data_IF_228340458903
#
_entry.id   IF_228340458903
#
_cell.length_a   1.000
_cell.length_b   1.000
_cell.length_c   1.000
_cell.angle_alpha   90.00
_cell.angle_beta   90.00
_cell.angle_gamma   90.00
#
_symmetry.space_group_name_H-M   'P 1'
#
loop_
_entity.id
_entity.type
_entity.pdbx_description
1 polymer ?
#
# COMPACT_ATOMS: atom_id res chain seq x y z
N UNK A 1 7.88 2.56 3.68
CA UNK A 1 7.86 1.27 4.08
C UNK A 1 6.94 1.60 2.85
N UNK A 2 6.92 -0.32 1.83
CA UNK A 2 6.68 -0.65 0.22
C UNK A 2 5.89 -1.69 0.81
N UNK A 3 6.16 -2.64 1.63
CA UNK A 3 5.23 -3.98 1.91
C UNK A 3 6.01 -4.17 3.84
N UNK A 4 4.88 -4.70 4.49
CA UNK A 4 5.11 -5.50 5.71
C UNK A 4 5.62 -7.08 6.03
N UNK A 5 5.33 -7.17 4.90
CA UNK A 5 5.77 -8.63 4.03
C UNK A 5 7.51 -9.49 4.03
N UNK A 6 7.89 -9.84 4.94
CA UNK A 6 9.48 -10.33 4.68
C UNK A 6 9.73 -10.72 3.34
N UNK A 7 8.45 -11.86 3.11
CA UNK A 7 8.97 -13.01 1.87
C UNK A 7 9.06 -11.87 0.12
N UNK A 8 7.67 -11.11 0.79
CA UNK A 8 7.77 -9.42 -0.75
C UNK A 8 8.76 -8.67 -0.30
N UNK A 9 9.53 -8.25 0.52
CA UNK A 9 10.54 -7.46 0.30
C UNK A 9 11.93 -8.38 0.19
N UNK A 10 12.24 -9.38 0.35
CA UNK A 10 13.06 -10.00 -0.01
C UNK A 10 12.89 -10.28 -1.28
N UNK A 11 11.80 -10.39 -1.94
CA UNK A 11 12.00 -10.58 -3.50
C UNK A 11 11.92 -8.85 -4.43
N UNK A 12 11.66 -8.05 -3.82
CA UNK A 12 11.64 -6.82 -4.27
C UNK A 12 13.29 -6.34 -3.78
N UNK A 13 14.23 -6.73 -3.63
CA UNK A 13 14.97 -6.79 -2.78
C UNK A 13 15.60 -5.09 -1.90
N UNK A 14 14.37 -5.17 -0.77
CA UNK A 14 14.24 -4.48 -0.22
C UNK A 14 13.93 -4.40 1.53
N UNK A 15 14.36 -3.78 2.18
CA UNK A 15 14.59 -4.03 3.19
C UNK A 15 13.70 -2.65 4.48
N UNK A 16 12.81 -3.31 5.34
CA UNK A 16 12.19 -1.95 6.41
C UNK A 16 12.63 -2.20 7.61
N UNK A 17 13.20 -0.98 8.34
CA UNK A 17 13.17 -0.67 10.09
C UNK A 17 12.43 -1.87 10.75
N UNK A 18 12.76 -2.55 11.71
CA UNK A 18 11.87 -3.06 12.61
C UNK A 18 10.77 -2.47 13.17
N UNK A 19 9.95 -3.36 12.61
CA UNK A 19 8.39 -2.79 13.37
C UNK A 19 8.46 -2.28 14.68
N UNK A 20 9.15 -2.80 15.86
CA UNK A 20 9.50 -2.07 17.09
C UNK A 20 9.91 -0.81 16.98
N UNK A 21 11.30 -0.36 16.31
CA UNK A 21 11.99 0.82 15.72
C UNK A 21 10.91 1.38 15.07
N UNK A 22 10.16 0.95 13.83
CA UNK A 22 9.12 1.81 13.30
C UNK A 22 8.54 2.69 14.12
N UNK A 23 7.57 1.90 14.78
CA UNK A 23 6.66 2.00 16.06
C UNK A 23 7.11 3.14 16.98
N UNK A 24 8.04 3.12 16.95
CA UNK A 24 8.75 3.58 18.09
C UNK A 24 9.39 5.44 17.69
N UNK A 25 9.38 5.17 16.39
CA UNK A 25 10.11 6.67 15.72
C UNK A 25 8.36 7.33 15.26
N UNK A 26 7.18 6.35 15.30
CA UNK A 26 5.91 7.36 14.71
C UNK A 26 5.57 7.69 16.32
N UNK A 27 5.48 6.88 17.43
CA UNK A 27 5.20 7.51 18.72
C UNK A 27 5.71 8.94 18.86
N UNK A 28 7.33 9.10 18.68
CA UNK A 28 8.16 9.96 19.14
C UNK A 28 7.80 11.06 18.60
N UNK A 29 7.56 11.13 16.92
CA UNK A 29 7.42 12.22 16.14
C UNK A 29 6.08 12.70 16.14
N UNK A 30 4.91 12.08 16.48
CA UNK A 30 3.53 12.15 17.20
C UNK A 30 3.90 13.09 18.17
N UNK A 31 4.27 12.96 19.14
CA UNK A 31 4.94 13.51 20.77
C UNK A 31 5.27 14.62 20.03
N UNK A 32 6.36 15.04 19.28
CA UNK A 32 7.06 16.23 18.92
C UNK A 32 6.32 17.07 18.26
N UNK A 33 4.66 16.26 17.84
CA UNK A 33 4.00 17.41 16.60
C UNK A 33 4.41 17.41 15.71
N UNK A 34 5.47 16.47 14.54
CA UNK A 34 6.06 16.45 13.64
C UNK A 34 5.07 15.54 13.27
N UNK A 35 4.23 15.68 12.11
CA UNK A 35 3.75 14.44 11.02
C UNK A 35 4.50 13.85 10.35
N UNK A 36 4.11 12.67 10.22
CA UNK A 36 4.70 11.16 9.56
C UNK A 36 3.81 11.03 8.61
N UNK A 37 3.93 10.12 7.46
CA UNK A 37 3.49 9.58 6.52
C UNK A 37 3.94 7.76 6.37
N UNK A 38 3.31 6.77 5.83
CA UNK A 38 3.54 5.58 5.72
C UNK A 38 3.49 5.26 3.92
N UNK A 39 4.48 4.89 3.38
CA UNK A 39 3.54 4.64 2.22
C UNK A 39 3.45 2.88 1.81
N UNK A 40 2.71 1.94 1.14
CA UNK A 40 2.50 1.02 1.04
C UNK A 40 2.03 0.81 -0.20
N UNK A 41 2.54 -0.17 -0.86
CA UNK A 41 2.67 -0.06 -2.69
C UNK A 41 1.35 -1.91 -2.80
N UNK A 42 0.35 -2.21 -3.38
CA UNK A 42 -0.31 -2.94 -3.91
C UNK A 42 0.35 -3.79 -4.76
N UNK A 43 0.42 -5.05 -5.15
CA UNK A 43 0.36 -5.71 -6.42
C UNK A 43 2.00 -5.80 -6.36
N UNK A 44 3.01 -5.79 -5.56
CA UNK A 44 4.34 -6.34 -5.53
C UNK A 44 4.29 -7.92 -5.76
N UNK A 45 5.37 -8.44 -6.27
CA UNK A 45 5.60 -9.42 -6.50
C UNK A 45 6.06 -10.33 -4.97
N UNK A 46 5.26 -11.58 -4.63
CA UNK A 46 5.48 -12.32 -3.76
C UNK A 46 4.19 -11.39 -2.55
N UNK A 47 3.79 -10.26 -3.17
CA UNK A 47 2.65 -10.26 -1.60
C UNK A 47 1.55 -11.35 -1.94
N UNK A 48 0.53 -11.08 -1.12
CA UNK A 48 -0.61 -12.02 -1.33
C UNK A 48 -1.85 -11.15 -0.56
N UNK A 49 -2.63 -11.41 -0.51
CA UNK A 49 -4.14 -10.26 0.03
C UNK A 49 -4.00 -10.92 1.56
N UNK A 50 -3.91 -11.82 1.94
CA UNK A 50 -3.24 -11.75 2.95
C UNK A 50 -2.04 -11.11 3.76
N UNK A 51 -1.05 -11.41 3.23
CA UNK A 51 0.30 -10.12 3.69
C UNK A 51 0.21 -8.90 4.02
N UNK A 52 -0.75 -8.37 2.74
CA UNK A 52 -1.21 -7.41 2.54
C UNK A 52 -2.10 -6.38 3.48
N UNK A 53 -2.78 -7.29 3.74
CA UNK A 53 -4.25 -7.19 4.72
C UNK A 53 -3.14 -7.21 6.25
N UNK A 54 -2.72 -7.96 6.71
CA UNK A 54 -1.90 -8.28 7.80
C UNK A 54 -1.08 -7.69 7.97
N UNK A 55 -0.35 -7.13 6.90
CA UNK A 55 0.33 -5.21 7.10
C UNK A 55 -0.47 -4.02 7.17
N UNK A 56 -1.16 -3.92 6.62
CA UNK A 56 -2.04 -2.68 6.72
C UNK A 56 -2.55 -2.72 8.31
N UNK A 57 -2.85 -3.66 9.16
CA UNK A 57 -3.31 -4.37 10.78
C UNK A 57 -2.12 -3.87 11.45
N UNK A 58 -0.97 -4.48 11.06
CA UNK A 58 0.36 -4.17 11.95
C UNK A 58 0.87 -2.41 11.47
N UNK A 59 0.91 -1.62 10.11
CA UNK A 59 1.09 -0.36 10.31
C UNK A 59 -0.01 0.67 11.15
N UNK A 60 -1.52 -0.05 11.38
CA UNK A 60 -2.60 1.05 12.10
C UNK A 60 -2.00 0.39 13.52
N UNK A 61 -1.76 -0.75 13.85
CA UNK A 61 -1.10 -0.56 15.34
C UNK A 61 -0.15 -0.05 15.75
N UNK A 62 0.94 -0.17 15.04
CA UNK A 62 2.36 0.95 15.17
C UNK A 62 2.23 2.66 15.32
N UNK A 63 1.00 2.83 15.49
CA UNK A 63 -0.03 3.84 15.07
C UNK A 63 0.11 4.88 14.25
N UNK A 64 0.57 4.12 13.05
CA UNK A 64 0.41 5.19 11.39
C UNK A 64 -0.73 5.76 11.31
N UNK A 65 -2.11 6.62 12.29
CA UNK A 65 -3.33 6.51 12.15
C UNK A 65 -3.45 7.90 10.84
N UNK A 66 -2.78 8.93 10.73
CA UNK A 66 -2.84 10.07 10.30
C UNK A 66 -2.36 9.82 9.07
N UNK A 67 -1.70 9.48 8.21
CA UNK A 67 -0.87 9.58 6.43
C UNK A 67 -0.50 8.23 6.54
N UNK A 68 -1.61 7.28 6.28
CA UNK A 68 -1.10 5.47 5.40
C UNK A 68 -1.50 6.24 4.15
N UNK A 69 -0.23 6.09 2.65
CA UNK A 69 -0.63 6.09 1.38
C UNK A 69 -0.58 4.77 1.39
N UNK A 70 -1.44 4.21 0.19
CA UNK A 70 -1.64 3.28 -0.58
C UNK A 70 -1.70 3.32 -1.77
N UNK A 71 -0.25 3.03 -2.75
CA UNK A 71 0.02 3.31 -3.86
C UNK A 71 -0.29 1.79 -5.00
N UNK A 72 -0.93 1.75 -6.09
CA UNK A 72 -0.30 0.87 -7.22
C UNK A 72 0.88 0.50 -7.73
N UNK A 73 1.16 -0.67 -8.05
CA UNK A 73 2.42 -1.05 -8.23
C UNK A 73 2.56 -0.59 -9.65
N UNK A 74 3.60 0.34 -10.21
CA UNK A 74 3.72 0.86 -11.73
C UNK A 74 4.60 0.27 -12.22
N UNK A 75 5.04 -0.29 -13.11
CA UNK A 75 5.83 -1.42 -13.87
C UNK A 75 6.84 -0.32 -14.47
N UNK A 76 8.15 0.16 -13.88
CA UNK A 76 8.89 1.54 -14.76
C UNK A 76 9.54 0.64 -15.91
N UNK A 77 9.91 1.38 -17.65
CA UNK A 77 10.02 0.82 -18.28
C UNK A 77 11.30 0.48 -18.22
N UNK A 78 12.67 1.14 -17.43
CA UNK A 78 13.77 0.58 -17.12
C UNK A 78 14.28 0.07 -15.92
N UNK A 79 12.88 -0.29 -14.78
CA UNK A 79 13.29 -0.94 -13.76
C UNK A 79 13.05 -3.14 -14.31
N UNK A 80 14.14 -3.41 -13.29
CA UNK A 80 14.01 -5.21 -13.39
C UNK A 80 13.19 -5.79 -13.29
N UNK A 81 12.27 -5.16 -12.73
CA UNK A 81 10.73 -5.52 -13.17
C UNK A 81 10.18 -5.47 -14.02
N UNK A 82 10.53 -5.20 -15.04
CA UNK A 82 10.54 -4.72 -16.24
C UNK A 82 11.14 -5.56 -17.41
N UNK A 83 11.71 -6.84 -16.60
CA UNK A 83 12.51 -7.62 -17.11
C UNK A 83 11.27 -8.74 -17.86
N UNK A 84 11.56 -9.26 -19.18
CA UNK A 84 10.52 -10.27 -19.04
C UNK A 84 10.61 -11.41 -18.52
N UNK A 85 11.79 -12.45 -18.19
CA UNK A 85 12.03 -13.24 -17.54
C UNK A 85 11.85 -13.16 -15.93
N UNK A 86 11.96 -11.78 -15.11
CA UNK A 86 11.32 -11.12 -14.10
C UNK A 86 9.71 -11.08 -14.02
N UNK A 87 8.94 -11.00 -15.28
CA UNK A 87 8.03 -10.75 -15.46
C UNK A 87 7.23 -12.33 -15.57
N UNK A 88 7.90 -13.32 -16.55
CA UNK A 88 7.47 -14.50 -16.63
C UNK A 88 7.74 -15.00 -15.04
N UNK A 89 8.27 -14.76 -14.51
CA UNK A 89 8.71 -15.54 -12.87
C UNK A 89 8.10 -15.67 -12.19
N UNK A 90 7.02 -14.25 -12.00
CA UNK A 90 6.97 -13.42 -11.20
C UNK A 90 4.88 -13.23 -11.25
N UNK A 91 4.67 -14.01 -12.31
CA UNK A 91 3.27 -13.69 -13.31
C UNK A 91 2.82 -12.33 -13.23
N UNK A 92 3.80 -11.42 -13.82
CA UNK A 92 3.16 -9.93 -13.56
C UNK A 92 2.15 -10.07 -15.24
N UNK A 93 1.12 -9.24 -14.40
CA UNK A 93 0.41 -9.11 -15.37
C UNK A 93 0.02 -7.57 -15.83
N UNK A 94 -0.17 -6.56 -16.32
CA UNK A 94 -0.49 -5.45 -16.19
C UNK A 94 -1.27 -4.56 -17.07
N UNK A 95 -1.83 -3.74 -16.66
CA UNK A 95 -3.10 -2.47 -17.32
C UNK A 95 -2.21 -1.30 -17.90
N UNK A 96 -2.23 -1.17 -19.06
CA UNK A 96 -1.64 0.43 -19.28
C UNK A 96 -2.67 1.38 -19.29
N UNK A 97 -2.45 2.18 -18.43
CA UNK A 97 -3.38 3.78 -18.13
C UNK A 97 -2.96 4.80 -18.51
N UNK A 98 -3.90 5.78 -18.92
CA UNK A 98 -2.98 7.37 -19.09
C UNK A 98 -2.80 7.71 -17.33
N UNK A 99 -1.44 8.61 -17.27
CA UNK A 99 -0.97 9.22 -16.27
C UNK A 99 -1.52 10.30 -16.29
N UNK A 100 -2.77 10.46 -15.15
CA UNK A 100 -3.01 11.75 -14.75
C UNK A 100 -2.50 12.24 -13.15
N UNK A 101 -1.41 13.26 -13.65
CA UNK A 101 -1.08 14.40 -13.30
C UNK A 101 -2.19 15.13 -12.14
N UNK A 102 -2.31 14.75 -10.88
CA UNK A 102 -3.49 15.76 -10.64
C UNK A 102 -2.92 17.39 -10.25
N UNK A 103 -1.45 17.89 -10.68
CA UNK A 103 -0.78 18.78 -10.81
C UNK A 103 -0.94 20.05 -11.99
N UNK A 104 -1.64 18.73 -13.22
CA UNK A 104 -1.42 19.46 -14.49
C UNK A 104 -2.97 20.00 -14.94
N UNK A 105 -2.90 21.43 -15.10
CA UNK A 105 -4.03 21.10 -16.24
C UNK A 105 -4.75 20.56 -17.43
N UNK A 106 -5.95 19.54 -17.13
CA UNK A 106 -6.58 18.39 -18.14
C UNK A 106 -6.20 19.10 -19.29
N UNK A 107 -5.49 18.98 -20.63
CA UNK A 107 -5.74 19.71 -22.23
C UNK A 107 -4.31 20.05 -22.42
N UNK A 108 -3.62 20.37 -21.43
CA UNK A 108 -2.74 21.44 -21.42
C UNK A 108 -1.54 21.06 -22.69
N UNK A 109 -1.24 19.17 -21.81
CA UNK A 109 -0.18 18.63 -22.62
C UNK A 109 -0.14 17.90 -23.43
N UNK A 110 0.27 18.45 -24.75
CA UNK A 110 -0.36 17.60 -26.18
C UNK A 110 0.11 16.46 -26.19
N UNK A 111 1.43 15.42 -25.43
CA UNK A 111 1.52 14.10 -24.97
C UNK A 111 1.33 13.74 -24.18
N UNK A 112 0.19 12.93 -24.18
CA UNK A 112 -0.52 11.96 -23.31
C UNK A 112 0.70 10.98 -22.80
N UNK A 113 0.97 10.95 -21.59
CA UNK A 113 2.04 9.72 -20.95
C UNK A 113 0.74 8.69 -20.37
N UNK A 114 1.37 7.52 -20.10
CA UNK A 114 1.33 6.26 -20.10
C UNK A 114 2.11 5.54 -19.00
N UNK A 115 1.41 4.90 -18.03
CA UNK A 115 1.78 3.85 -17.64
C UNK A 115 1.31 2.67 -17.37
N UNK A 116 2.41 1.51 -16.84
CA UNK A 116 1.69 -0.31 -16.76
C UNK A 116 1.29 -0.50 -15.19
N UNK A 117 0.32 -0.52 -14.77
CA UNK A 117 -0.22 -0.82 -13.21
C UNK A 117 0.18 -2.13 -13.52
N UNK A 118 0.40 -2.83 -11.93
CA UNK A 118 0.14 -4.41 -11.89
C UNK A 118 -0.84 -4.83 -11.34
N UNK A 119 -2.02 -5.31 -11.66
CA UNK A 119 -3.65 -5.76 -11.47
C UNK A 119 -3.41 -7.54 -11.59
N UNK A 120 -2.01 -8.18 -11.91
CA UNK A 120 -2.32 -9.70 -10.84
C UNK A 120 -0.60 -10.05 -11.10
N UNK A 121 0.20 -10.83 -9.73
CA UNK A 121 0.89 -11.32 -9.89
C UNK A 121 0.76 -13.17 -9.45
N UNK A 122 1.74 -14.30 -9.50
CA UNK A 122 1.56 -15.38 -9.06
C UNK A 122 1.44 -15.71 -8.16
N UNK A 123 1.28 -14.42 -7.17
CA UNK A 123 0.68 -14.59 -5.51
C UNK A 123 -0.55 -13.77 -5.35
N UNK A 124 -1.17 -13.00 -6.49
CA UNK A 124 -1.82 -12.33 -5.96
C UNK A 124 -2.40 -12.30 -7.56
N UNK A 125 -3.97 -13.12 -7.29
CA UNK A 125 -4.35 -13.40 -8.43
C UNK A 125 -5.78 -12.33 -8.63
N UNK A 126 -5.77 -11.44 -9.22
CA UNK A 126 -6.61 -10.70 -9.98
C UNK A 126 -7.86 -10.05 -8.97
N UNK A 127 -8.69 -11.14 -8.61
CA UNK A 127 -9.63 -11.07 -7.29
C UNK A 127 -9.15 -11.01 -6.55
N UNK A 128 -7.85 -10.93 -5.94
CA UNK A 128 -7.14 -10.81 -4.34
C UNK A 128 -6.50 -9.51 -4.44
N UNK A 129 -6.16 -8.87 -5.99
CA UNK A 129 -5.91 -7.25 -6.03
C UNK A 129 -6.73 -6.62 -5.85
N UNK A 130 -8.48 -6.83 -6.58
CA UNK A 130 -9.13 -6.10 -6.30
C UNK A 130 -9.67 -5.94 -4.70
N UNK A 131 -9.76 -7.02 -3.93
CA UNK A 131 -10.14 -6.69 -2.66
C UNK A 131 -8.81 -5.98 -1.54
N UNK A 132 -7.75 -6.05 -2.28
CA UNK A 132 -6.34 -4.80 -1.77
C UNK A 132 -6.98 -3.88 -1.95
N UNK A 133 -7.33 -3.50 -3.07
CA UNK A 133 -7.55 -2.31 -3.52
C UNK A 133 -9.46 -1.71 -3.06
N UNK A 134 -9.96 -2.41 -2.58
CA UNK A 134 -11.52 -2.28 -1.90
C UNK A 134 -10.45 -1.88 -0.30
N UNK A 135 -10.05 -2.52 0.19
CA UNK A 135 -9.09 -2.54 2.06
C UNK A 135 -8.76 -0.71 1.54
N UNK A 136 -7.68 -0.94 0.65
CA UNK A 136 -7.04 0.12 0.48
C UNK A 136 -7.52 1.90 0.56
N UNK A 137 -8.94 1.15 0.07
CA UNK A 137 -9.65 2.75 -0.52
C UNK A 137 -11.00 2.78 0.76
N UNK A 138 -11.01 2.14 1.56
CA UNK A 138 -11.50 2.07 2.72
C UNK A 138 -10.43 2.73 4.12
N UNK A 139 -9.71 2.52 4.16
CA UNK A 139 -8.33 2.50 5.09
C UNK A 139 -8.10 3.89 4.89
N UNK A 140 -7.76 4.15 3.44
CA UNK A 140 -7.08 5.75 3.29
C UNK A 140 -8.77 6.69 3.31
N UNK A 141 -9.63 6.26 2.74
CA UNK A 141 -10.86 7.32 2.71
C UNK A 141 -11.49 7.38 4.36
N UNK A 142 -11.63 6.44 4.95
CA UNK A 142 -12.24 6.00 6.19
C UNK A 142 -11.61 6.36 7.99
N UNK A 143 -10.48 5.80 7.27
CA UNK A 143 -9.04 5.89 8.73
C UNK A 143 -8.49 7.45 8.28
N UNK A 144 -7.26 6.79 7.08
CA UNK A 144 -6.95 8.44 7.25
C UNK A 144 -6.99 9.52 7.14
N UNK A 145 -8.00 9.72 6.68
CA UNK A 145 -8.79 11.16 6.49
C UNK A 145 -9.77 11.36 7.84
N UNK A 146 -9.81 10.41 8.53
CA UNK A 146 -10.16 10.51 9.72
C UNK A 146 -11.91 10.19 9.88
N UNK A 147 -12.51 10.11 8.61
CA UNK A 147 -14.15 10.24 8.69
C UNK A 147 -14.33 8.53 9.75
N UNK A 148 -14.04 7.65 10.12
CA UNK A 148 -14.02 6.85 10.84
C UNK A 148 -13.01 6.41 11.74
N UNK A 149 -12.31 7.10 11.65
CA UNK A 149 -10.41 6.92 12.54
C UNK A 149 -11.03 6.80 14.02
N UNK A 150 -11.61 7.53 15.00
CA UNK A 150 -11.90 7.83 16.14
C UNK A 150 -12.65 6.19 16.66
N UNK A 151 -13.87 6.01 15.83
CA UNK A 151 -14.61 4.51 15.77
C UNK A 151 -13.86 3.35 15.43
N UNK A 152 -13.09 3.48 14.76
CA UNK A 152 -12.07 1.74 14.67
C UNK A 152 -11.28 2.03 15.75
N UNK A 153 -10.49 3.10 16.58
CA UNK A 153 -9.72 3.03 17.45
C UNK A 153 -10.27 2.56 18.61
N UNK A 154 -11.76 3.14 18.43
CA UNK A 154 -12.15 2.66 20.19
C UNK A 154 -12.80 1.51 19.92
N UNK A 155 -13.59 0.83 18.89
CA UNK A 155 -13.92 -0.53 18.59
C UNK A 155 -12.90 -1.48 18.75
N UNK A 156 -11.07 -1.05 18.49
CA UNK A 156 -10.40 -1.89 18.39
C UNK A 156 -10.36 -1.70 20.41
N UNK A 157 -10.19 -0.88 20.69
CA UNK A 157 -9.94 -0.69 22.31
C UNK A 157 -10.82 -1.69 23.34
N UNK A 158 -12.13 -1.71 22.70
CA UNK A 158 -13.26 -2.19 23.39
C UNK A 158 -13.34 -3.33 23.07
N UNK A 159 -13.50 -3.70 21.67
CA UNK A 159 -13.95 -5.14 21.69
C UNK A 159 -12.78 -5.76 21.29
N UNK A 160 -11.60 -5.66 20.68
CA UNK A 160 -10.61 -6.13 20.13
C UNK A 160 -10.65 -6.56 18.44
N UNK A 161 -11.74 -5.55 17.85
CA UNK A 161 -11.73 -5.70 16.49
C UNK A 161 -10.68 -5.30 16.01
N UNK A 162 -9.94 -6.16 14.95
CA UNK A 162 -8.92 -5.43 13.85
C UNK A 162 -9.68 -4.67 13.56
N UNK A 163 -8.86 -3.82 12.91
CA UNK A 163 -9.13 -2.50 11.83
C UNK A 163 -8.97 -2.87 10.41
N UNK A 164 -8.31 -3.87 10.26
CA UNK A 164 -8.71 -4.38 8.84
C UNK A 164 -10.23 -4.95 8.81
N UNK A 165 -10.72 -5.97 9.68
CA UNK A 165 -12.13 -6.29 10.03
C UNK A 165 -12.98 -5.52 9.83
N UNK A 166 -12.65 -4.30 10.62
CA UNK A 166 -13.80 -3.16 10.82
C UNK A 166 -13.85 -2.27 9.36
N UNK A 167 -12.97 -2.29 8.32
CA UNK A 167 -13.48 -1.81 6.94
C UNK A 167 -13.51 -2.86 6.03
N UNK A 168 -13.58 -4.03 6.23
CA UNK A 168 -14.01 -5.82 5.29
C UNK A 168 -15.51 -4.95 5.17
#
# INVERSE_FOLDING_TARGET
VQSMDPETLLTIKRSNLKYETLSAFIKRYQKEGIDTYTEVIIGLPGETYKSFRDGIESLLEASAHDSLWIYRCSVLPNAPMNDLEYRTKHGIKTVRTPIDLHHTEPGKDPVQEYEDIVMETATMPAKDYVRCLHLAWATQAFHALGLLQVIAIFTKQLNGVQYTTFYE
#
